data_IF_666344382379
#
_entry.id   IF_666344382379
#
_cell.length_a   1.000
_cell.length_b   1.000
_cell.length_c   1.000
_cell.angle_alpha   90.00
_cell.angle_beta   90.00
_cell.angle_gamma   90.00
#
_symmetry.space_group_name_H-M   'P 1'
#
loop_
_entity.id
_entity.type
_entity.pdbx_description
1 polymer ?
#
# COMPACT_ATOMS: atom_id res chain seq x y z
N UNK A 1 -11.22 -13.37 8.98
CA UNK A 1 -11.43 -13.66 8.03
C UNK A 1 -12.78 -12.74 7.43
N UNK A 2 -13.70 -12.28 7.90
CA UNK A 2 -14.76 -11.48 7.18
C UNK A 2 -14.29 -9.83 6.75
N UNK A 3 -13.04 -9.46 7.80
CA UNK A 3 -13.02 -7.99 7.23
C UNK A 3 -11.93 -8.16 6.13
N UNK A 4 -11.23 -9.07 5.25
CA UNK A 4 -10.80 -9.34 4.31
C UNK A 4 -11.57 -9.35 3.28
N UNK A 5 -12.56 -9.87 3.03
CA UNK A 5 -14.24 -10.34 2.42
C UNK A 5 -14.85 -8.65 2.62
N UNK A 6 -14.98 -7.95 3.74
CA UNK A 6 -16.03 -6.62 3.79
C UNK A 6 -15.02 -5.72 3.26
N UNK A 7 -13.57 -5.85 2.95
CA UNK A 7 -12.90 -4.32 2.45
C UNK A 7 -12.49 -4.86 0.69
N UNK A 8 -12.56 -5.91 0.75
CA UNK A 8 -11.72 -6.61 -0.72
C UNK A 8 -12.78 -7.92 -1.56
N UNK A 9 -14.19 -7.70 -1.50
CA UNK A 9 -14.82 -8.71 -2.19
C UNK A 9 -15.19 -8.39 -3.42
N UNK A 10 -14.80 -6.74 -3.92
CA UNK A 10 -14.87 -6.46 -5.02
C UNK A 10 -13.85 -6.63 -5.64
N UNK A 11 -12.94 -6.26 -5.13
CA UNK A 11 -10.94 -6.26 -5.89
C UNK A 11 -10.87 -7.77 -5.96
N UNK A 12 -11.30 -8.63 -4.84
CA UNK A 12 -11.25 -10.53 -5.38
C UNK A 12 -12.11 -10.65 -6.82
N UNK A 13 -13.28 -10.31 -6.64
CA UNK A 13 -13.87 -10.52 -7.69
C UNK A 13 -13.50 -10.26 -9.19
N UNK A 14 -12.89 -9.10 -8.59
CA UNK A 14 -12.66 -8.14 -10.49
C UNK A 14 -11.32 -9.05 -10.80
N UNK A 15 -10.68 -9.26 -10.17
CA UNK A 15 -9.00 -10.37 -10.17
C UNK A 15 -9.24 -11.10 -10.44
N UNK A 16 -10.34 -12.56 -10.03
CA UNK A 16 -10.98 -13.47 -10.37
C UNK A 16 -11.25 -13.61 -11.94
N UNK A 17 -12.06 -12.61 -12.56
CA UNK A 17 -12.42 -12.02 -13.65
C UNK A 17 -11.21 -12.20 -14.74
N UNK A 18 -10.35 -11.01 -14.46
CA UNK A 18 -9.49 -10.76 -15.23
C UNK A 18 -8.34 -11.52 -15.04
N UNK A 19 -8.19 -12.55 -13.97
CA UNK A 19 -6.96 -13.78 -14.34
C UNK A 19 -7.98 -14.88 -15.00
N UNK A 20 -9.05 -15.23 -14.78
CA UNK A 20 -9.47 -16.44 -15.69
C UNK A 20 -9.80 -15.58 -16.99
N UNK A 21 -9.73 -14.27 -17.44
CA UNK A 21 -9.77 -13.73 -18.86
C UNK A 21 -8.58 -14.11 -19.38
N UNK A 22 -7.53 -13.87 -19.06
CA UNK A 22 -6.27 -13.94 -19.41
C UNK A 22 -5.70 -15.31 -19.29
N UNK A 23 -6.09 -16.26 -18.61
CA UNK A 23 -5.57 -17.32 -18.80
C UNK A 23 -6.46 -18.58 -19.69
N UNK A 24 -7.85 -18.07 -20.05
CA UNK A 24 -8.87 -18.41 -21.24
C UNK A 24 -8.33 -18.20 -22.04
N UNK A 25 -8.14 -16.99 -22.36
CA UNK A 25 -7.47 -16.15 -23.48
C UNK A 25 -5.98 -16.83 -24.17
N UNK A 26 -4.85 -17.12 -22.92
CA UNK A 26 -3.70 -17.87 -23.64
C UNK A 26 -4.09 -19.31 -24.01
N UNK A 27 -5.56 -20.18 -23.38
CA UNK A 27 -5.80 -21.69 -23.43
C UNK A 27 -6.11 -21.41 -25.10
N UNK A 28 -7.12 -20.42 -25.34
CA UNK A 28 -7.94 -20.45 -26.69
C UNK A 28 -6.39 -20.30 -27.62
N UNK A 29 -5.84 -19.79 -27.47
CA UNK A 29 -4.65 -19.52 -28.53
C UNK A 29 -3.98 -20.94 -28.61
N UNK A 30 -3.33 -21.36 -27.45
CA UNK A 30 -3.22 -22.85 -26.90
C UNK A 30 -3.54 -23.69 -28.33
N UNK A 31 -5.26 -24.13 -27.86
CA UNK A 31 -5.86 -24.64 -28.86
C UNK A 31 -5.53 -24.68 -30.14
N UNK A 32 -5.61 -23.34 -30.72
CA UNK A 32 -5.82 -23.40 -32.19
C UNK A 32 -4.60 -23.37 -32.54
N UNK A 33 -3.46 -23.75 -32.03
CA UNK A 33 -2.09 -24.60 -32.62
C UNK A 33 -2.12 -25.55 -32.31
N UNK A 34 -2.73 -26.39 -31.01
CA UNK A 34 -2.58 -27.79 -30.51
C UNK A 34 -3.53 -28.38 -30.72
N UNK A 35 -4.36 -28.15 -30.75
CA UNK A 35 -6.04 -28.79 -30.71
C UNK A 35 -6.13 -30.19 -31.66
N UNK A 36 -5.47 -30.83 -32.83
CA UNK A 36 -5.03 -31.95 -33.30
C UNK A 36 -4.61 -32.97 -32.45
N UNK A 37 -3.52 -32.56 -31.98
CA UNK A 37 -2.54 -33.39 -31.24
C UNK A 37 -2.94 -33.55 -29.55
N UNK A 38 -4.08 -33.10 -29.20
CA UNK A 38 -4.48 -33.21 -27.74
C UNK A 38 -5.86 -33.91 -27.23
N UNK A 39 -5.97 -34.73 -26.99
CA UNK A 39 -7.20 -35.53 -26.56
C UNK A 39 -8.21 -34.55 -25.69
N UNK A 40 -9.93 -34.91 -26.17
CA UNK A 40 -10.78 -34.02 -25.17
C UNK A 40 -10.56 -34.24 -24.05
N UNK A 41 -10.05 -35.53 -22.97
CA UNK A 41 -9.67 -35.75 -21.79
C UNK A 41 -8.57 -34.39 -21.50
N UNK A 42 -7.58 -34.00 -21.97
CA UNK A 42 -6.83 -33.23 -21.37
C UNK A 42 -7.07 -32.03 -21.91
N UNK A 43 -7.89 -31.75 -22.83
CA UNK A 43 -8.46 -29.88 -23.44
C UNK A 43 -9.45 -29.85 -21.52
N UNK A 44 -10.17 -30.97 -21.14
CA UNK A 44 -10.93 -30.07 -20.29
C UNK A 44 -10.48 -30.17 -19.06
N UNK A 45 -9.35 -31.05 -18.89
CA UNK A 45 -8.44 -31.23 -17.58
C UNK A 45 -7.69 -29.50 -17.48
N UNK A 46 -7.71 -29.38 -18.91
CA UNK A 46 -6.32 -27.95 -18.92
C UNK A 46 -7.67 -26.69 -18.80
N UNK A 47 -8.77 -27.00 -19.51
CA UNK A 47 -9.86 -26.02 -18.92
C UNK A 47 -10.45 -25.71 -17.69
N UNK A 48 -10.54 -26.96 -17.10
CA UNK A 48 -10.75 -26.94 -15.75
C UNK A 48 -10.04 -26.00 -14.94
N UNK A 49 -8.25 -26.40 -14.86
CA UNK A 49 -7.17 -25.74 -14.11
C UNK A 49 -7.36 -24.03 -14.65
N UNK A 50 -7.45 -23.85 -16.13
CA UNK A 50 -7.15 -22.13 -16.10
C UNK A 50 -8.33 -20.99 -16.02
N UNK A 51 -10.08 -21.93 -15.94
CA UNK A 51 -11.56 -21.34 -15.38
C UNK A 51 -11.05 -21.84 -13.97
N UNK A 52 -10.50 -22.49 -13.08
CA UNK A 52 -10.80 -22.51 -11.53
C UNK A 52 -9.86 -22.11 -10.94
N UNK A 53 -8.86 -23.62 -10.66
CA UNK A 53 -8.05 -23.89 -10.08
C UNK A 53 -6.77 -23.11 -9.82
N UNK A 54 -6.46 -22.53 -11.47
CA UNK A 54 -5.34 -21.65 -11.18
C UNK A 54 -5.74 -20.03 -10.68
N UNK A 55 -6.92 -19.73 -11.05
CA UNK A 55 -7.35 -18.19 -10.67
C UNK A 55 -7.43 -18.88 -9.17
N UNK A 56 -7.85 -19.28 -8.62
CA UNK A 56 -8.71 -19.95 -7.25
C UNK A 56 -6.62 -19.53 -6.56
N UNK A 57 -6.23 -20.39 -6.92
CA UNK A 57 -4.81 -20.48 -6.51
C UNK A 57 -4.05 -18.93 -6.51
N UNK A 58 -4.28 -18.22 -7.55
CA UNK A 58 -3.83 -17.00 -7.42
C UNK A 58 -4.38 -15.88 -6.50
N UNK A 59 -5.75 -15.65 -6.47
CA UNK A 59 -6.27 -15.41 -5.00
C UNK A 59 -6.50 -15.71 -3.70
N UNK A 60 -5.80 -16.95 -3.47
CA UNK A 60 -5.11 -17.45 -2.31
C UNK A 60 -3.38 -17.17 -2.00
N UNK A 61 -3.11 -17.12 -2.84
CA UNK A 61 -1.69 -15.84 -2.76
C UNK A 61 -2.08 -14.55 -2.57
N UNK A 62 -3.05 -13.80 -2.81
CA UNK A 62 -3.07 -12.41 -2.59
C UNK A 62 -3.47 -12.52 -1.40
N UNK A 63 -4.53 -13.47 -0.81
CA UNK A 63 -5.30 -13.08 0.61
C UNK A 63 -4.19 -13.23 1.39
N UNK A 64 -3.44 -14.87 1.47
CA UNK A 64 -1.79 -14.77 2.00
C UNK A 64 -1.07 -13.58 2.19
N UNK A 65 -0.96 -12.69 1.10
CA UNK A 65 -0.17 -11.38 1.35
C UNK A 65 -0.77 -10.44 1.99
N UNK A 66 -2.05 -10.34 1.51
CA UNK A 66 -2.97 -9.30 2.97
C UNK A 66 -2.66 -9.68 4.30
N UNK A 67 -2.97 -10.95 4.67
CA UNK A 67 -2.98 -10.81 6.03
C UNK A 67 -1.43 -11.04 6.31
N UNK A 68 -0.71 -11.31 6.03
CA UNK A 68 1.11 -11.22 6.39
C UNK A 68 1.56 -9.24 6.50
N UNK A 69 0.74 -8.79 5.45
CA UNK A 69 1.23 -7.17 6.00
C UNK A 69 0.51 -6.91 6.64
N UNK A 70 -0.97 -7.48 7.28
CA UNK A 70 -1.68 -7.02 8.26
C UNK A 70 -0.83 -7.45 9.46
N UNK A 71 -0.68 -8.82 9.46
CA UNK A 71 0.47 -8.78 10.77
C UNK A 71 1.34 -8.34 11.09
N UNK A 72 1.93 -7.96 9.83
CA UNK A 72 3.48 -7.30 9.87
C UNK A 72 3.17 -5.95 10.63
N UNK A 73 2.41 -5.39 10.15
CA UNK A 73 1.32 -3.64 10.59
C UNK A 73 1.27 -3.61 11.81
N UNK A 74 0.38 -4.54 12.40
CA UNK A 74 0.17 -4.86 13.69
C UNK A 74 1.79 -5.21 14.64
N UNK A 75 2.51 -5.75 13.94
CA UNK A 75 3.33 -6.09 14.71
C UNK A 75 4.62 -5.23 15.04
N UNK A 76 4.95 -4.19 14.25
CA UNK A 76 5.30 -2.73 14.03
C UNK A 76 4.60 -1.54 15.23
N UNK A 77 3.15 -1.62 14.91
CA UNK A 77 2.47 -0.66 15.61
C UNK A 77 2.57 -1.22 17.39
N UNK A 78 2.28 -1.99 17.52
CA UNK A 78 2.47 -2.63 18.79
C UNK A 78 3.60 -2.45 19.45
N UNK A 79 5.21 -2.32 19.05
CA UNK A 79 6.18 -2.13 19.73
C UNK A 79 6.48 -0.41 20.14
N UNK A 80 7.18 -0.30 21.06
CA UNK A 80 7.87 0.91 21.07
C UNK A 80 8.51 1.37 19.73
N UNK A 81 8.42 3.04 19.75
CA UNK A 81 7.87 4.03 20.64
C UNK A 81 6.37 3.86 19.58
N UNK A 82 6.17 3.28 18.49
CA UNK A 82 5.07 3.04 17.98
C UNK A 82 3.81 2.76 18.89
N UNK A 83 3.77 2.18 19.28
CA UNK A 83 1.98 1.88 20.33
C UNK A 83 1.91 3.33 21.28
N UNK A 84 2.89 3.77 21.29
CA UNK A 84 2.34 5.35 21.82
C UNK A 84 1.94 6.38 20.50
N UNK A 85 1.57 5.97 19.41
CA UNK A 85 1.05 6.43 18.12
C UNK A 85 0.37 7.64 18.48
N UNK A 86 -0.74 6.80 19.19
CA UNK A 86 -2.40 7.09 20.21
C UNK A 86 -2.01 8.51 20.52
N UNK A 87 -0.83 8.92 21.42
CA UNK A 87 -0.79 9.51 21.86
C UNK A 87 -0.56 11.07 21.58
N UNK A 88 -0.11 10.85 20.22
CA UNK A 88 -0.15 12.08 19.40
C UNK A 88 -0.98 12.35 18.40
N UNK A 89 -2.34 11.69 18.83
CA UNK A 89 -3.36 11.90 17.26
C UNK A 89 -3.64 10.66 16.76
N UNK A 90 -2.78 9.52 16.40
CA UNK A 90 -2.54 8.86 15.21
C UNK A 90 -3.86 7.40 15.81
N UNK A 91 -5.24 7.77 16.29
CA UNK A 91 -6.52 7.27 16.58
C UNK A 91 -7.70 6.81 15.33
N UNK A 92 -7.29 7.73 14.37
CA UNK A 92 -7.95 8.08 13.25
C UNK A 92 -7.56 6.28 12.30
N UNK A 93 -8.37 5.68 11.33
CA UNK A 93 -8.18 5.03 10.40
C UNK A 93 -8.63 5.32 9.09
N UNK A 94 -7.98 5.22 8.10
CA UNK A 94 -8.40 5.14 6.88
C UNK A 94 -8.03 4.34 5.99
N UNK A 95 -9.11 3.79 4.54
CA UNK A 95 -8.90 3.03 3.59
C UNK A 95 -7.43 3.51 2.66
N UNK A 96 -6.57 2.20 2.60
CA UNK A 96 -5.52 2.56 2.08
C UNK A 96 -5.23 1.17 1.13
N UNK A 97 -4.64 1.53 -0.13
CA UNK A 97 -4.00 0.53 -0.87
C UNK A 97 -2.62 0.18 0.15
N UNK A 98 -2.82 -1.22 0.38
CA UNK A 98 -1.53 -2.06 0.88
C UNK A 98 -1.08 -2.88 -0.01
N UNK A 99 -1.67 -3.73 -1.39
CA UNK A 99 -0.54 -4.65 -2.12
C UNK A 99 -0.89 -3.65 -3.63
N UNK A 100 0.08 -4.35 -4.28
CA UNK A 100 -0.16 -3.86 -5.86
C UNK A 100 -1.35 -4.39 -6.86
N UNK A 101 -1.83 -5.47 -6.42
CA UNK A 101 -3.14 -6.46 -6.48
C UNK A 101 -4.34 -5.96 -6.57
N UNK A 102 -4.15 -4.17 -5.77
CA UNK A 102 -5.61 -3.75 -5.41
C UNK A 102 -6.05 -3.89 -4.02
N UNK A 103 -5.56 -4.68 -3.56
CA UNK A 103 -6.50 -5.11 -2.18
C UNK A 103 -5.84 -4.13 -1.11
N UNK A 104 -6.49 -3.86 -0.61
CA UNK A 104 -7.11 -2.38 0.69
C UNK A 104 -6.86 -2.99 2.37
N UNK A 105 -6.39 -2.33 2.88
CA UNK A 105 -6.67 -2.20 4.31
C UNK A 105 -6.60 -1.16 5.05
N UNK A 106 -6.68 -1.07 6.42
CA UNK A 106 -6.92 0.13 7.31
C UNK A 106 -5.66 0.48 7.60
N UNK A 107 -5.27 1.88 7.55
CA UNK A 107 -3.62 2.36 8.38
C UNK A 107 -4.03 3.43 9.31
N UNK A 108 -3.64 3.56 10.17
CA UNK A 108 -3.53 4.91 11.13
C UNK A 108 -3.05 5.86 10.39
N UNK A 109 -3.96 7.09 10.74
CA UNK A 109 -3.55 8.77 10.41
C UNK A 109 -3.87 9.12 11.36
N UNK A 110 -3.08 10.75 11.68
CA UNK A 110 -3.26 12.03 12.74
C UNK A 110 -3.38 13.29 11.73
N UNK A 111 -3.88 14.05 12.24
CA UNK A 111 -4.31 15.50 11.85
C UNK A 111 -3.61 16.63 12.31
N UNK A 112 -2.56 16.68 11.62
CA UNK A 112 -1.62 18.06 12.44
C UNK A 112 -1.33 18.81 11.78
N UNK A 113 -2.03 20.30 12.27
CA UNK A 113 -2.28 21.42 11.64
C UNK A 113 -2.60 21.40 10.13
N UNK A 114 -3.79 20.84 10.29
CA UNK A 114 -4.70 20.92 9.00
C UNK A 114 -4.15 19.81 7.78
N UNK A 115 -2.92 18.72 8.68
CA UNK A 115 -2.56 17.90 7.37
C UNK A 115 -2.85 16.44 7.58
N UNK A 116 -3.40 15.46 6.73
CA UNK A 116 -3.08 14.22 7.61
C UNK A 116 -2.13 13.63 7.11
N UNK A 117 -1.31 13.01 8.14
CA UNK A 117 -0.75 12.15 8.14
C UNK A 117 -0.74 10.58 8.39
N UNK A 118 -0.23 9.95 7.59
CA UNK A 118 -0.49 8.65 7.46
C UNK A 118 0.80 8.10 7.72
N UNK A 119 0.73 6.97 8.60
CA UNK A 119 1.53 5.81 9.47
C UNK A 119 1.45 4.55 8.23
N UNK A 120 2.21 4.21 7.67
CA UNK A 120 2.33 2.79 6.43
C UNK A 120 3.52 2.87 7.09
N UNK A 121 3.63 0.94 6.33
CA UNK A 121 4.88 -0.03 6.37
C UNK A 121 5.03 -0.25 5.33
N UNK A 122 6.02 -0.84 4.90
CA UNK A 122 6.77 -1.08 3.34
C UNK A 122 6.39 -2.39 3.09
N UNK A 123 5.45 -2.52 1.98
CA UNK A 123 5.18 -3.99 1.86
C UNK A 123 6.24 -4.87 1.52
N UNK A 124 7.02 -4.53 0.68
CA UNK A 124 8.05 -5.80 0.07
C UNK A 124 9.16 -5.41 1.18
N UNK A 125 9.04 -4.67 2.34
CA UNK A 125 10.03 -3.91 3.21
C UNK A 125 9.73 -4.19 4.89
N UNK A 126 8.92 -5.39 5.27
CA UNK A 126 7.95 -4.90 6.45
C UNK A 126 8.73 -4.56 8.20
N UNK A 127 10.05 -3.89 7.60
CA UNK A 127 10.86 -3.31 8.77
C UNK A 127 11.06 -1.54 8.23
N UNK A 128 10.99 -0.87 6.89
CA UNK A 128 10.08 0.33 6.90
C UNK A 128 9.04 0.89 7.75
N UNK A 129 9.28 1.52 8.81
CA UNK A 129 8.04 2.82 8.62
C UNK A 129 7.77 3.46 7.75
N UNK A 130 6.68 4.17 7.25
CA UNK A 130 6.94 5.12 6.80
C UNK A 130 5.79 6.57 7.05
N UNK A 131 6.15 7.27 7.26
CA UNK A 131 5.04 8.80 7.92
C UNK A 131 4.73 9.24 6.52
N UNK A 132 3.45 9.53 5.83
CA UNK A 132 3.30 10.45 4.52
C UNK A 132 2.29 11.55 4.44
N UNK A 133 2.98 12.39 4.06
CA UNK A 133 1.79 13.55 4.16
C UNK A 133 1.65 13.56 2.53
N UNK A 134 -0.07 12.98 2.45
CA UNK A 134 0.04 12.77 0.90
C UNK A 134 -0.27 14.58 -0.38
N UNK A 135 -0.23 14.52 -1.35
CA UNK A 135 -0.01 16.24 -1.87
C UNK A 135 0.27 16.11 -2.91
N UNK A 136 -0.19 16.74 -4.11
CA UNK A 136 0.66 17.08 -5.14
C UNK A 136 1.29 18.45 -4.88
N UNK A 137 2.69 18.53 -4.95
CA UNK A 137 4.15 19.66 -4.83
C UNK A 137 4.03 20.31 -6.20
N UNK A 138 3.65 21.39 -6.51
CA UNK A 138 4.18 22.13 -7.56
C UNK A 138 5.73 22.55 -7.85
N UNK A 139 5.76 22.01 -8.92
CA UNK A 139 6.97 22.17 -9.38
C UNK A 139 8.02 21.29 -8.82
N UNK A 140 7.84 20.47 -8.85
CA UNK A 140 8.46 19.14 -8.50
C UNK A 140 10.16 19.27 -8.57
N UNK A 141 10.67 19.22 -9.24
CA UNK A 141 11.87 19.02 -10.40
C UNK A 141 12.63 20.07 -9.36
N UNK A 142 12.01 21.63 -9.06
CA UNK A 142 12.64 23.06 -8.79
C UNK A 142 12.79 22.31 -7.29
N UNK A 143 11.20 21.78 -6.55
CA UNK A 143 11.33 21.36 -5.24
C UNK A 143 12.44 20.56 -5.00
N UNK A 144 12.92 19.19 -5.69
CA UNK A 144 13.82 18.32 -5.29
C UNK A 144 15.12 19.07 -5.46
N UNK A 145 14.99 19.71 -6.03
CA UNK A 145 16.59 20.34 -6.15
C UNK A 145 16.78 21.36 -5.27
N UNK A 146 15.89 22.17 -4.55
CA UNK A 146 16.31 22.92 -3.80
C UNK A 146 16.33 22.30 -1.92
N UNK A 147 15.47 21.11 -1.87
CA UNK A 147 15.50 20.29 -0.57
C UNK A 147 16.57 19.57 -0.91
N UNK A 148 17.00 18.78 -1.87
CA UNK A 148 18.48 18.11 -2.29
C UNK A 148 19.44 19.18 -1.52
N UNK A 149 18.97 20.29 -1.38
CA UNK A 149 20.60 21.41 -0.93
C UNK A 149 20.29 21.32 0.57
N UNK A 150 19.22 21.33 1.26
CA UNK A 150 18.81 21.63 2.74
C UNK A 150 19.64 20.22 3.55
N UNK A 151 19.93 19.13 2.50
CA UNK A 151 20.51 17.92 3.60
C UNK A 151 19.80 17.33 4.80
N UNK A 152 18.62 17.47 4.68
CA UNK A 152 17.61 16.67 5.43
C UNK A 152 17.38 15.11 5.17
N UNK A 153 18.45 14.79 5.60
CA UNK A 153 18.94 13.54 4.94
C UNK A 153 17.75 12.08 5.00
N UNK A 154 16.68 12.27 5.95
CA UNK A 154 15.81 11.25 5.98
C UNK A 154 14.39 11.49 5.25
N UNK A 155 14.23 12.82 5.42
CA UNK A 155 12.74 13.29 4.68
C UNK A 155 12.98 13.33 2.74
N UNK A 156 11.94 12.26 2.21
CA UNK A 156 11.77 12.56 1.11
C UNK A 156 10.55 13.18 0.32
N UNK A 157 10.80 14.20 -0.88
CA UNK A 157 9.78 14.43 -1.53
C UNK A 157 9.67 14.15 -2.84
N UNK A 158 8.31 13.45 -3.37
CA UNK A 158 8.34 12.86 -4.35
C UNK A 158 6.66 13.49 -4.98
N UNK A 159 5.80 13.07 -6.10
CA UNK A 159 4.88 13.67 -6.81
C UNK A 159 4.00 13.43 -6.12
N UNK A 160 4.00 11.93 -5.13
CA UNK A 160 3.07 11.69 -4.30
C UNK A 160 2.66 12.69 -3.12
N UNK A 161 3.85 13.24 -2.35
CA UNK A 161 3.96 14.31 -1.41
C UNK A 161 5.08 14.47 -0.63
N UNK A 162 5.39 14.30 0.74
CA UNK A 162 6.34 14.70 1.44
C UNK A 162 6.30 12.74 2.66
N UNK A 163 7.19 12.39 2.45
CA UNK A 163 7.65 10.86 3.15
C UNK A 163 8.86 11.11 4.14
N UNK A 164 8.78 10.25 4.89
CA UNK A 164 9.82 10.07 6.17
C UNK A 164 10.15 8.70 6.63
N UNK A 165 10.64 8.05 5.82
CA UNK A 165 11.46 6.62 6.09
C UNK A 165 12.20 6.11 7.34
N UNK A 166 11.87 4.99 8.14
CA UNK A 166 12.37 5.11 9.16
C UNK A 166 12.96 3.12 8.94
N UNK A 167 13.95 2.82 8.92
CA UNK A 167 14.49 1.53 9.04
C UNK A 167 14.35 0.71 10.43
N UNK A 168 13.36 0.20 11.03
CA UNK A 168 13.11 -0.12 12.25
C UNK A 168 14.10 -1.19 13.01
N UNK A 169 15.04 -1.75 12.00
CA UNK A 169 15.99 -2.29 12.33
C UNK A 169 17.59 -1.49 12.44
N UNK A 170 17.59 -0.63 11.66
CA UNK A 170 18.94 0.21 12.08
C UNK A 170 18.69 1.42 12.63
N UNK A 171 17.37 2.17 12.51
CA UNK A 171 17.44 3.32 13.60
C UNK A 171 15.99 3.03 14.82
N UNK A 172 16.82 2.66 15.71
CA UNK A 172 15.89 2.93 17.22
C UNK A 172 15.75 4.59 17.31
N UNK A 173 14.40 4.70 16.95
CA UNK A 173 13.74 6.26 17.29
C UNK A 173 13.71 5.62 18.97
N UNK A 174 14.06 6.79 19.50
CA UNK A 174 14.47 6.21 21.39
C UNK A 174 12.78 6.47 22.12
N UNK A 175 11.71 7.69 21.15
CA UNK A 175 11.18 7.98 21.64
C UNK A 175 10.05 8.15 21.24
N UNK A 176 8.84 8.85 21.62
CA UNK A 176 7.42 9.26 21.12
C UNK A 176 7.53 10.82 20.07
N UNK A 177 8.50 11.54 21.48
CA UNK A 177 8.62 12.91 21.02
C UNK A 177 9.63 12.99 19.73
N UNK A 178 10.39 12.15 19.65
CA UNK A 178 11.04 12.25 18.49
C UNK A 178 10.50 12.39 16.77
N UNK A 179 9.46 11.13 17.42
CA UNK A 179 8.73 11.04 16.06
C UNK A 179 7.86 12.64 15.95
N UNK A 180 6.92 12.86 17.43
CA UNK A 180 6.26 14.31 17.03
C UNK A 180 6.62 15.52 16.19
N UNK A 181 8.37 15.58 16.99
CA UNK A 181 8.90 16.78 16.41
C UNK A 181 8.77 16.68 14.89
N UNK A 182 9.37 15.10 14.58
CA UNK A 182 9.94 15.27 13.02
C UNK A 182 8.21 15.05 12.51
N UNK A 183 7.35 14.99 12.59
CA UNK A 183 6.09 14.96 11.79
C UNK A 183 5.74 16.46 11.55
N UNK A 184 6.30 17.65 12.91
CA UNK A 184 5.87 18.91 12.75
C UNK A 184 6.93 19.58 11.86
N UNK A 185 8.46 18.79 11.63
CA UNK A 185 9.19 19.54 10.87
C UNK A 185 8.64 19.37 8.96
N UNK A 186 8.05 17.83 8.81
CA UNK A 186 7.12 17.27 8.13
C UNK A 186 6.43 18.28 7.53
N UNK A 187 5.18 18.68 8.15
CA UNK A 187 4.30 19.75 7.86
C UNK A 187 4.92 20.92 7.78
N UNK A 188 6.03 21.82 8.33
CA UNK A 188 6.75 22.82 8.02
C UNK A 188 7.59 22.71 6.32
N UNK A 189 8.06 21.41 5.92
CA UNK A 189 8.43 21.49 4.48
C UNK A 189 7.42 20.97 3.92
N UNK A 190 6.13 20.69 3.91
CA UNK A 190 4.60 20.51 2.85
C UNK A 190 4.19 21.81 2.53
N UNK A 191 4.04 22.69 3.99
CA UNK A 191 3.61 24.14 3.72
C UNK A 191 4.87 24.80 2.75
N UNK A 192 6.15 25.34 3.21
CA UNK A 192 6.97 25.75 2.56
C UNK A 192 7.32 25.32 1.07
N UNK A 193 6.71 24.25 0.74
CA UNK A 193 6.82 23.73 -0.75
C UNK A 193 5.35 24.26 -1.58
N UNK A 194 4.42 24.61 -0.88
CA UNK A 194 2.87 24.99 -1.07
C UNK A 194 2.75 23.89 -1.63
N UNK A 195 2.49 22.23 -0.99
CA UNK A 195 1.73 21.40 -0.79
C UNK A 195 0.51 21.30 -1.47
N UNK A 196 0.02 20.80 -1.95
CA UNK A 196 -1.94 21.05 -2.33
C UNK A 196 -2.22 19.70 -1.84
N UNK A 197 -3.10 19.59 -0.81
CA UNK A 197 -3.74 18.90 0.37
C UNK A 197 -4.31 17.89 -0.52
N UNK A 198 -3.89 16.42 -0.85
CA UNK A 198 -5.11 15.78 -1.29
C UNK A 198 -5.70 14.94 0.30
N UNK A 199 -6.68 15.51 -0.20
CA UNK A 199 -7.45 14.73 1.16
C UNK A 199 -8.19 13.54 1.19
N UNK A 200 -7.30 12.36 1.40
CA UNK A 200 -8.01 11.22 1.04
C UNK A 200 -9.23 10.81 1.57
N UNK A 201 -10.14 11.29 2.50
CA UNK A 201 -11.10 10.96 2.53
C UNK A 201 -12.32 11.16 2.00
N UNK A 202 -11.58 12.04 0.59
CA UNK A 202 -12.43 12.29 -0.87
C UNK A 202 -12.37 10.80 -1.42
N UNK A 203 -11.73 9.60 -1.24
CA UNK A 203 -11.56 8.27 -1.74
C UNK A 203 -13.09 7.86 -1.70
N UNK A 204 -13.87 7.66 -1.19
CA UNK A 204 -15.38 7.44 -0.91
C UNK A 204 -15.68 7.73 -2.34
N UNK A 205 -15.70 7.69 -3.49
CA UNK A 205 -16.36 8.35 -4.40
C UNK A 205 -16.05 7.29 -5.74
N UNK A 206 -15.50 6.28 -5.58
CA UNK A 206 -15.07 5.08 -6.67
C UNK A 206 -15.01 3.85 -6.11
#
# INVERSE_FOLDING_TARGET
MNELFELNSENLKKGYFWITGVLNFIFVLFLAFFYSELSLKWIIIIFFGTSILAPFFILSVWSYEWFSNRRNYNRIYSKNPYNNLKQIGFDNRAKSLINTNGMVDYVHFSKFNNWEIYFGIGLLKPKIVTFSINGKIPDLKKAQSEFGKLKTEKIKIDEYGVFWEINTKKENLATIECIENKLISMVKIAEKLNCEKTITSEYEKY
#
